data_IF_603909712094
#
_entry.id   IF_603909712094
#
_cell.length_a   1.000
_cell.length_b   1.000
_cell.length_c   1.000
_cell.angle_alpha   90.00
_cell.angle_beta   90.00
_cell.angle_gamma   90.00
#
_symmetry.space_group_name_H-M   'P 1'
#
loop_
_entity.id
_entity.type
_entity.pdbx_description
1 polymer ?
#
# COMPACT_ATOMS: atom_id res chain seq x y z
N UNK A 1 -6.41 -8.53 6.65
CA UNK A 1 -5.92 -6.93 6.11
C UNK A 1 -5.39 -6.91 4.78
N UNK A 2 -6.08 -6.04 4.00
CA UNK A 2 -5.70 -5.66 2.53
C UNK A 2 -5.39 -4.58 2.19
N UNK A 3 -3.81 -4.38 1.92
CA UNK A 3 -3.29 -3.86 1.15
C UNK A 3 -3.09 -3.50 -0.13
N UNK A 4 -3.46 -2.30 -0.45
CA UNK A 4 -4.04 -1.48 -2.17
C UNK A 4 -2.81 -0.94 -2.67
N UNK A 5 -1.56 -1.01 -3.15
CA UNK A 5 -0.43 0.17 -3.67
C UNK A 5 -0.97 1.01 -5.18
N UNK A 6 -1.22 2.09 -4.93
CA UNK A 6 -1.59 2.77 -5.94
C UNK A 6 -0.44 3.89 -6.67
N UNK A 7 -0.22 3.08 -8.12
CA UNK A 7 1.18 3.56 -8.79
C UNK A 7 0.76 3.63 -10.03
N UNK A 8 1.44 4.33 -11.02
CA UNK A 8 1.46 4.80 -12.43
C UNK A 8 2.47 4.09 -13.15
N UNK A 9 2.43 3.64 -14.46
CA UNK A 9 3.17 2.83 -15.23
C UNK A 9 4.27 3.30 -15.37
N UNK A 10 4.61 4.65 -15.49
CA UNK A 10 5.94 5.31 -15.71
C UNK A 10 6.75 5.34 -14.28
N UNK A 11 6.67 4.76 -13.52
CA UNK A 11 7.08 4.82 -12.31
C UNK A 11 8.45 3.91 -11.78
N UNK A 12 9.59 4.40 -12.48
CA UNK A 12 11.24 3.60 -12.15
C UNK A 12 11.19 3.19 -11.04
N UNK A 13 10.94 4.52 -10.01
CA UNK A 13 11.49 4.12 -8.77
C UNK A 13 10.49 3.64 -8.19
N UNK A 14 9.22 3.14 -8.13
CA UNK A 14 8.37 2.25 -7.54
C UNK A 14 8.32 0.75 -7.74
N UNK A 15 8.67 0.04 -9.22
CA UNK A 15 9.12 -0.91 -9.05
C UNK A 15 10.20 -1.88 -7.95
N UNK A 16 11.24 -1.18 -7.63
CA UNK A 16 12.11 -2.06 -6.59
C UNK A 16 11.49 -1.77 -5.16
N UNK A 17 10.97 -0.44 -4.42
CA UNK A 17 10.09 -0.21 -3.64
C UNK A 17 9.24 -1.00 -3.61
N UNK A 18 8.47 -1.51 -4.65
CA UNK A 18 6.83 -2.20 -5.04
C UNK A 18 7.63 -3.68 -3.97
N UNK A 19 8.72 -4.04 -4.75
CA UNK A 19 8.78 -5.49 -4.25
C UNK A 19 9.77 -5.74 -2.59
N UNK A 20 10.39 -4.83 -2.41
CA UNK A 20 10.54 -4.53 -0.99
C UNK A 20 9.63 -4.68 0.15
N UNK A 21 8.50 -3.69 -0.32
CA UNK A 21 7.10 -3.42 0.13
C UNK A 21 6.73 -4.34 0.71
N UNK A 22 6.31 -5.04 -0.37
CA UNK A 22 5.24 -6.48 -0.73
C UNK A 22 5.90 -7.84 -0.05
N UNK A 23 7.54 -7.61 -0.03
CA UNK A 23 7.95 -8.92 0.97
C UNK A 23 7.96 -8.48 2.28
N UNK A 24 7.78 -7.25 3.02
CA UNK A 24 7.96 -6.79 3.91
C UNK A 24 6.60 -7.11 4.42
N UNK A 25 5.46 -6.72 3.87
CA UNK A 25 3.87 -7.39 4.43
C UNK A 25 3.53 -8.26 4.02
N UNK A 26 4.24 -9.19 3.53
CA UNK A 26 4.22 -10.48 3.46
C UNK A 26 4.66 -11.46 5.08
N UNK A 27 5.57 -10.86 5.87
CA UNK A 27 5.77 -10.88 6.85
C UNK A 27 5.03 -11.08 7.88
N UNK A 28 4.09 -10.24 7.58
CA UNK A 28 2.32 -9.95 8.59
C UNK A 28 1.58 -11.07 8.11
N UNK A 29 1.29 -11.86 9.18
CA UNK A 29 0.10 -13.01 9.29
C UNK A 29 -1.46 -12.43 8.33
N UNK A 30 -1.83 -12.69 7.70
CA UNK A 30 -3.25 -12.54 6.97
C UNK A 30 -3.27 -11.04 6.06
N UNK A 31 -2.31 -10.96 5.52
CA UNK A 31 -1.95 -9.38 4.81
C UNK A 31 -2.36 -9.96 3.40
N UNK A 32 -2.85 -9.03 2.89
CA UNK A 32 -3.32 -9.51 1.53
C UNK A 32 -3.15 -8.19 0.95
N UNK A 33 -2.02 -8.92 -0.58
CA UNK A 33 -1.14 -7.19 -1.03
C UNK A 33 -1.92 -7.04 -2.38
N UNK A 34 -2.03 -5.66 -2.79
CA UNK A 34 -2.72 -5.73 -4.06
C UNK A 34 -2.07 -4.36 -4.78
N UNK A 35 -1.61 -4.75 -6.05
CA UNK A 35 -0.99 -3.49 -6.59
C UNK A 35 -2.28 -3.22 -7.55
N UNK A 36 -2.42 -1.57 -7.55
CA UNK A 36 -3.39 -1.13 -8.34
C UNK A 36 -2.41 0.26 -9.32
N UNK A 37 -3.30 0.19 -10.67
CA UNK A 37 -2.72 0.97 -11.46
C UNK A 37 -3.56 1.95 -11.86
N UNK A 38 -3.58 3.28 -11.28
CA UNK A 38 -4.69 4.01 -11.13
C UNK A 38 -4.92 4.32 -12.35
N UNK A 39 -4.23 4.72 -13.50
CA UNK A 39 -4.91 4.77 -15.12
C UNK A 39 -5.94 3.67 -15.53
N UNK A 40 -5.75 2.48 -15.06
CA UNK A 40 -6.96 1.39 -14.96
C UNK A 40 -8.31 1.65 -14.16
N UNK A 41 -7.72 2.00 -12.96
CA UNK A 41 -9.03 2.25 -11.59
C UNK A 41 -9.20 3.30 -10.98
N UNK A 42 -8.92 4.35 -12.11
CA UNK A 42 -9.30 6.16 -11.54
C UNK A 42 -9.96 6.18 -10.73
N UNK A 43 -11.05 5.68 -10.67
CA UNK A 43 -12.30 5.65 -9.77
C UNK A 43 -12.26 5.13 -8.30
N UNK A 44 -11.10 4.44 -8.08
CA UNK A 44 -10.60 3.44 -6.94
C UNK A 44 -9.90 4.45 -6.30
N UNK A 45 -8.72 5.05 -6.97
CA UNK A 45 -7.97 6.31 -6.42
C UNK A 45 -8.63 7.60 -5.94
N UNK A 46 -9.36 7.79 -7.06
CA UNK A 46 -10.32 9.21 -6.27
C UNK A 46 -11.15 8.70 -4.96
N UNK A 47 -11.85 7.75 -4.70
CA UNK A 47 -12.71 7.65 -3.75
C UNK A 47 -11.92 7.38 -2.81
N UNK A 48 -11.10 6.75 -2.91
CA UNK A 48 -9.67 6.85 -1.02
C UNK A 48 -9.33 8.13 -1.30
N UNK A 49 -9.28 9.05 -1.98
CA UNK A 49 -8.74 10.04 -2.01
C UNK A 49 -7.30 10.88 -2.24
N UNK A 50 -6.54 9.77 -2.93
CA UNK A 50 -5.26 9.16 -3.53
C UNK A 50 -5.15 10.82 -4.67
N UNK A 51 -4.19 12.01 -4.10
CA UNK A 51 -4.05 12.73 -4.37
C UNK A 51 -2.64 12.68 -4.91
N UNK A 52 -1.80 12.48 -4.24
CA UNK A 52 -0.25 11.94 -4.95
C UNK A 52 0.50 10.38 -5.00
N UNK A 53 1.02 9.95 -5.86
CA UNK A 53 1.36 8.59 -6.32
C UNK A 53 2.75 8.91 -6.05
N UNK A 54 3.37 7.26 -5.68
CA UNK A 54 2.61 6.46 -5.08
C UNK A 54 1.96 6.03 -3.57
N UNK A 55 1.06 5.51 -3.55
CA UNK A 55 0.55 5.72 -1.96
C UNK A 55 -0.37 4.46 -1.51
N UNK A 56 -0.69 4.10 -0.67
CA UNK A 56 -0.99 2.99 0.33
C UNK A 56 -2.01 3.14 1.25
N UNK A 57 -2.94 2.12 0.44
CA UNK A 57 -4.14 1.97 1.36
C UNK A 57 -4.43 0.54 2.36
N UNK A 58 -4.83 0.81 2.90
CA UNK A 58 -5.10 -0.45 4.21
C UNK A 58 -6.50 -0.76 4.62
N UNK A 59 -7.17 -1.34 4.27
CA UNK A 59 -8.31 -1.72 4.51
C UNK A 59 -9.80 -1.00 3.99
N UNK A 60 -8.86 -0.32 2.83
CA UNK A 60 -10.09 0.69 2.05
C UNK A 60 -9.65 1.91 2.56
N UNK A 61 -8.93 2.68 3.16
CA UNK A 61 -8.49 3.59 3.76
C UNK A 61 -6.96 4.43 3.71
N UNK A 62 -6.44 5.15 3.34
CA UNK A 62 -5.33 5.46 2.60
C UNK A 62 -4.71 5.66 4.19
N UNK A 63 -3.50 4.98 4.13
CA UNK A 63 -2.52 4.93 5.07
C UNK A 63 -1.08 5.72 4.88
N UNK A 64 -0.36 5.77 3.20
CA UNK A 64 0.36 6.52 3.40
C UNK A 64 0.03 7.35 2.07
N UNK A 65 0.88 8.51 2.23
CA UNK A 65 0.74 9.82 0.70
C UNK A 65 1.90 9.17 0.24
N UNK A 66 3.43 8.64 0.62
CA UNK A 66 4.04 8.62 -0.12
C UNK A 66 4.66 7.25 0.38
N UNK A 67 5.91 6.75 -0.25
CA UNK A 67 5.92 4.82 0.11
C UNK A 67 6.72 5.14 1.26
N UNK A 68 6.24 4.52 2.22
CA UNK A 68 6.84 4.27 3.73
C UNK A 68 8.38 3.54 3.50
N UNK A 69 8.90 2.89 4.56
CA UNK A 69 10.25 2.08 4.55
C UNK A 69 9.54 0.83 4.84
N UNK A 70 10.00 -0.44 4.86
CA UNK A 70 9.75 -1.35 5.05
C UNK A 70 9.15 -1.84 6.28
N UNK A 71 10.27 -1.01 6.93
CA UNK A 71 9.67 -1.06 8.67
C UNK A 71 8.85 -0.09 8.88
N UNK A 72 8.42 1.05 8.35
CA UNK A 72 7.58 1.74 8.69
C UNK A 72 5.90 0.76 8.48
N UNK A 73 6.30 0.19 7.05
CA UNK A 73 5.33 -0.43 6.83
C UNK A 73 4.73 -1.51 7.87
N UNK A 74 5.47 -2.69 7.89
CA UNK A 74 5.68 -3.56 8.88
C UNK A 74 4.86 -3.29 10.61
N UNK A 75 5.68 -1.87 10.99
CA UNK A 75 5.05 -1.45 11.84
C UNK A 75 3.66 -0.71 11.79
N UNK A 76 3.05 -0.18 10.78
CA UNK A 76 2.30 -0.30 10.75
C UNK A 76 0.86 -1.13 11.01
N UNK A 77 1.13 -2.25 10.20
CA UNK A 77 0.02 -3.47 9.98
C UNK A 77 0.54 -4.49 11.82
N UNK A 78 1.37 -4.04 12.14
CA UNK A 78 1.42 -5.04 13.42
C UNK A 78 0.14 -4.16 14.67
N UNK A 79 0.89 -2.57 14.35
CA UNK A 79 -0.19 -1.91 14.53
C UNK A 79 -1.71 -2.00 14.86
N UNK A 80 -2.31 -2.29 13.46
CA UNK A 80 -3.26 -2.41 13.20
C UNK A 80 -4.06 -3.83 13.50
N UNK A 81 -3.32 -4.84 13.28
CA UNK A 81 -2.89 -6.16 13.74
C UNK A 81 -3.32 -6.28 15.56
N UNK A 82 -2.37 -5.42 15.94
CA UNK A 82 -2.45 -5.83 17.05
C UNK A 82 -4.17 -5.50 18.22
N UNK A 83 -4.88 -4.46 17.16
CA UNK A 83 -6.08 -3.95 17.54
C UNK A 83 -7.01 -4.96 18.09
N UNK A 84 -6.95 -6.19 17.22
CA UNK A 84 -8.00 -6.59 17.23
C UNK A 84 -7.92 -8.09 17.69
N UNK A 85 -6.66 -7.71 18.66
CA UNK A 85 -5.92 -8.70 19.62
C UNK A 85 -6.98 -9.47 21.29
#
# INVERSE_FOLDING_TARGET
MKIELFFTPGCAKCAGATTALRAAAETVSGVEWREVNVLDDLDRAVDLGVLTLPALAIDGRLAFTTLPTAEQLVAELRRRDGRRG
#
